data_IF_995389700618
#
_entry.id   IF_995389700618
#
_cell.length_a   1.000
_cell.length_b   1.000
_cell.length_c   1.000
_cell.angle_alpha   90.00
_cell.angle_beta   90.00
_cell.angle_gamma   90.00
#
_symmetry.space_group_name_H-M   'P 1'
#
loop_
_entity.id
_entity.type
_entity.pdbx_description
1 polymer ?
#
# COMPACT_ATOMS: atom_id res chain seq x y z
N UNK A 1 0.90 -27.05 5.34
CA UNK A 1 0.12 -25.76 6.03
C UNK A 1 1.64 -24.66 6.06
N UNK A 2 2.59 -24.89 5.91
CA UNK A 2 3.82 -24.05 5.99
C UNK A 2 3.61 -23.24 4.49
N UNK A 3 3.88 -24.17 3.56
CA UNK A 3 3.80 -24.14 2.31
C UNK A 3 3.12 -23.08 1.67
N UNK A 4 1.64 -22.97 2.19
CA UNK A 4 0.70 -21.79 1.93
C UNK A 4 0.76 -20.53 2.40
N UNK A 5 1.32 -20.50 3.49
CA UNK A 5 2.16 -19.10 4.75
C UNK A 5 2.76 -18.71 3.84
N UNK A 6 4.02 -19.47 2.97
CA UNK A 6 4.86 -18.51 2.47
C UNK A 6 4.85 -18.60 1.08
N UNK A 7 3.55 -19.07 0.55
CA UNK A 7 3.04 -18.59 -0.59
C UNK A 7 2.43 -17.40 -0.56
N UNK A 8 1.57 -17.29 0.67
CA UNK A 8 0.83 -15.80 1.09
C UNK A 8 1.75 -14.68 1.04
N UNK A 9 2.85 -15.18 2.15
CA UNK A 9 4.27 -13.88 2.07
C UNK A 9 4.14 -13.45 0.93
N UNK A 10 4.65 -14.17 0.12
CA UNK A 10 5.37 -13.71 -1.02
C UNK A 10 4.43 -12.68 -2.23
N UNK A 11 3.28 -13.48 -1.87
CA UNK A 11 2.14 -12.52 -2.51
C UNK A 11 1.87 -11.05 -2.06
N UNK A 12 1.50 -11.05 -0.67
CA UNK A 12 1.93 -9.96 -0.11
C UNK A 12 3.05 -8.78 -0.10
N UNK A 13 4.43 -9.53 0.14
CA UNK A 13 5.82 -8.93 -0.12
C UNK A 13 5.40 -8.14 -1.95
N UNK A 14 4.56 -9.30 -3.04
CA UNK A 14 5.23 -8.17 -4.30
C UNK A 14 3.58 -6.90 -4.44
N UNK A 15 2.52 -7.79 -3.80
CA UNK A 15 1.19 -6.36 -3.54
C UNK A 15 1.66 -5.39 -2.74
N UNK A 16 2.24 -5.16 -1.82
CA UNK A 16 3.15 -3.67 -1.05
C UNK A 16 4.12 -3.28 -1.73
N UNK A 17 4.94 -4.10 -2.70
CA UNK A 17 5.47 -3.52 -3.74
C UNK A 17 4.99 -2.83 -4.71
N UNK A 18 3.83 -3.04 -5.65
CA UNK A 18 3.16 -2.76 -6.35
C UNK A 18 2.37 -1.41 -5.64
N UNK A 19 1.75 -1.48 -4.47
CA UNK A 19 0.83 -0.47 -4.08
C UNK A 19 1.89 0.82 -3.63
N UNK A 20 3.33 0.84 -2.95
CA UNK A 20 4.60 1.23 -2.49
C UNK A 20 4.75 2.25 -3.94
N UNK A 21 4.85 1.87 -5.18
CA UNK A 21 5.11 2.36 -6.34
C UNK A 21 3.97 2.85 -7.02
N UNK A 22 3.05 2.58 -6.67
CA UNK A 22 1.69 3.44 -7.25
C UNK A 22 1.16 4.77 -6.21
N UNK A 23 1.96 4.77 -5.33
CA UNK A 23 1.28 5.64 -4.38
C UNK A 23 3.01 6.74 -4.39
N UNK A 24 3.84 6.30 -4.71
CA UNK A 24 5.17 7.23 -5.06
C UNK A 24 4.96 7.98 -6.58
N UNK A 25 4.20 7.16 -7.68
CA UNK A 25 3.72 7.38 -8.79
C UNK A 25 2.86 9.02 -8.82
N UNK A 26 2.00 8.30 -8.23
CA UNK A 26 0.73 9.66 -7.43
C UNK A 26 1.03 10.38 -7.16
N UNK A 27 1.87 10.34 -5.99
CA UNK A 27 2.23 11.47 -5.43
C UNK A 27 3.67 12.19 -6.71
N UNK A 28 4.11 11.70 -7.20
CA UNK A 28 5.15 12.67 -8.12
C UNK A 28 4.29 13.39 -9.33
N UNK A 29 2.91 12.52 -10.06
CA UNK A 29 1.76 13.34 -10.53
C UNK A 29 0.88 14.37 -9.85
N UNK A 30 0.97 14.48 -8.22
CA UNK A 30 0.16 15.17 -7.68
C UNK A 30 0.93 16.48 -7.50
N UNK A 31 2.31 16.18 -7.38
CA UNK A 31 3.56 17.50 -7.19
C UNK A 31 3.63 18.50 -8.46
N UNK A 32 3.63 17.28 -9.75
CA UNK A 32 3.44 18.07 -11.09
C UNK A 32 2.45 19.01 -11.71
N UNK A 33 1.11 18.42 -10.71
CA UNK A 33 -0.18 19.03 -11.32
C UNK A 33 -0.09 20.73 -10.07
N UNK A 34 0.32 20.27 -9.04
CA UNK A 34 0.45 21.29 -8.09
C UNK A 34 1.54 22.46 -8.39
N UNK A 35 2.30 22.75 -9.11
CA UNK A 35 3.15 23.21 -10.18
C UNK A 35 3.06 23.89 -11.44
N UNK A 36 1.79 23.68 -11.55
CA UNK A 36 1.30 24.01 -12.78
C UNK A 36 -0.25 24.52 -12.82
N UNK A 37 -1.03 24.71 -11.79
CA UNK A 37 -1.99 24.71 -11.33
C UNK A 37 -2.30 25.88 -11.55
N UNK A 38 -1.61 27.34 -11.75
CA UNK A 38 -1.97 28.84 -11.35
C UNK A 38 -2.63 29.10 -12.58
N UNK A 39 -3.06 28.11 -14.00
CA UNK A 39 -3.94 28.60 -15.29
C UNK A 39 -5.39 27.62 -15.33
N UNK A 40 -5.52 26.85 -13.92
CA UNK A 40 -7.13 26.56 -14.09
C UNK A 40 -7.66 27.22 -12.78
N UNK A 41 -9.15 27.43 -13.06
CA UNK A 41 -10.47 27.21 -12.15
C UNK A 41 -9.70 26.76 -10.98
N UNK A 42 -10.02 27.80 -10.03
CA UNK A 42 -9.30 27.20 -8.29
C UNK A 42 -10.46 25.46 -7.74
N UNK A 43 -11.50 26.01 -8.14
CA UNK A 43 -12.37 24.74 -7.79
C UNK A 43 -12.31 23.63 -8.54
N UNK A 44 -12.11 23.42 -9.86
CA UNK A 44 -11.57 22.52 -10.53
C UNK A 44 -10.25 21.53 -10.36
N UNK A 45 -9.57 22.67 -9.49
CA UNK A 45 -7.85 22.10 -9.17
C UNK A 45 -8.08 21.59 -7.95
N UNK A 46 -9.17 22.20 -7.03
CA UNK A 46 -9.42 22.23 -5.16
C UNK A 46 -9.73 20.71 -5.57
N UNK A 47 -10.96 19.81 -6.18
CA UNK A 47 -11.52 18.97 -6.06
C UNK A 47 -10.56 17.80 -6.95
N UNK A 48 -9.68 18.16 -8.17
CA UNK A 48 -8.55 17.34 -8.48
C UNK A 48 -7.28 17.13 -7.59
N UNK A 49 -7.58 17.74 -6.51
CA UNK A 49 -6.38 17.61 -5.43
C UNK A 49 -6.97 16.79 -4.66
N UNK A 50 -8.52 17.04 -4.08
CA UNK A 50 -8.85 16.23 -3.46
C UNK A 50 -9.25 14.86 -3.82
N UNK A 51 -9.24 14.74 -5.23
CA UNK A 51 -9.37 13.08 -5.39
C UNK A 51 -8.04 12.74 -5.50
N UNK A 52 -7.06 13.49 -6.13
CA UNK A 52 -6.07 12.55 -5.77
C UNK A 52 -5.32 12.31 -4.87
N UNK A 53 -5.75 12.77 -3.42
CA UNK A 53 -5.37 12.90 -1.81
C UNK A 53 -6.11 11.69 -1.30
N UNK A 54 -7.34 11.75 -1.84
CA UNK A 54 -7.93 10.80 -1.34
C UNK A 54 -7.30 8.52 -1.79
N UNK A 55 -7.24 9.07 -3.08
CA UNK A 55 -6.88 7.77 -3.68
C UNK A 55 -5.61 7.20 -3.39
N UNK A 56 -4.50 8.63 -2.81
CA UNK A 56 -3.31 8.28 -1.99
C UNK A 56 -3.49 7.34 -1.00
N UNK A 57 -4.42 8.16 -0.24
CA UNK A 57 -4.80 7.83 0.94
C UNK A 57 -5.32 5.93 1.50
N UNK A 58 -6.24 6.07 0.41
CA UNK A 58 -7.10 4.36 0.15
C UNK A 58 -5.79 3.43 -0.07
N UNK A 59 -4.76 3.89 -0.95
CA UNK A 59 -3.66 3.05 -1.21
C UNK A 59 -2.58 2.74 0.20
N UNK A 60 -2.68 3.89 0.86
CA UNK A 60 -1.86 3.22 2.05
C UNK A 60 -2.58 2.85 3.39
N UNK A 61 -3.81 2.91 3.06
CA UNK A 61 -4.53 2.13 3.93
C UNK A 61 -4.37 0.67 3.66
N UNK A 62 -4.92 0.00 2.47
CA UNK A 62 -4.44 -1.13 1.80
C UNK A 62 -3.20 -1.23 2.26
N UNK A 63 -2.18 -0.66 2.13
CA UNK A 63 -0.55 -1.12 2.31
C UNK A 63 -0.45 -1.68 3.81
N UNK A 64 -1.19 -0.90 4.72
CA UNK A 64 -1.20 -1.13 6.25
C UNK A 64 -1.92 -1.87 6.40
N UNK A 65 -3.00 -2.56 6.03
CA UNK A 65 -3.78 -3.97 5.86
C UNK A 65 -2.99 -5.05 5.54
N UNK A 66 -2.16 -4.87 4.81
CA UNK A 66 -1.41 -5.94 4.15
C UNK A 66 0.09 -6.20 5.42
N UNK A 67 0.76 -5.22 5.62
CA UNK A 67 1.42 -5.12 6.59
C UNK A 67 1.36 -5.90 7.95
N UNK A 68 0.04 -5.66 8.65
CA UNK A 68 -0.79 -6.20 9.63
C UNK A 68 -1.07 -7.99 9.44
N UNK A 69 -1.64 -8.18 8.03
CA UNK A 69 -1.85 -9.75 7.51
C UNK A 69 -0.51 -10.21 7.44
N UNK A 70 0.99 -9.51 6.81
CA UNK A 70 1.79 -10.24 6.69
C UNK A 70 2.50 -10.21 8.16
N UNK A 71 2.60 -9.37 9.43
CA UNK A 71 2.77 -9.93 10.82
C UNK A 71 2.31 -10.95 11.27
N UNK A 72 0.92 -10.86 11.19
CA UNK A 72 0.04 -11.85 11.20
C UNK A 72 0.80 -13.77 11.30
N UNK A 73 0.61 -13.32 9.94
CA UNK A 73 1.50 -14.66 9.11
C UNK A 73 2.63 -15.15 9.39
N UNK A 74 3.53 -14.08 9.61
CA UNK A 74 5.00 -14.47 10.23
C UNK A 74 4.83 -14.80 11.92
N UNK A 75 3.69 -14.13 12.56
CA UNK A 75 3.92 -14.87 14.30
C UNK A 75 3.15 -16.48 14.05
N UNK A 76 2.48 -16.56 12.93
CA UNK A 76 1.69 -17.90 13.11
C UNK A 76 2.94 -18.97 12.56
N UNK A 77 3.72 -18.44 11.44
CA UNK A 77 4.50 -18.96 11.22
C UNK A 77 5.69 -19.47 12.22
N UNK A 78 5.99 -18.70 13.31
CA UNK A 78 7.16 -19.29 14.30
C UNK A 78 5.75 -20.12 15.49
N UNK A 79 5.42 -19.64 15.80
CA UNK A 79 4.19 -20.38 16.69
C UNK A 79 3.88 -21.77 16.27
N UNK A 80 4.01 -21.95 14.85
CA UNK A 80 3.93 -23.68 14.81
C UNK A 80 5.01 -23.88 14.29
N UNK A 81 6.29 -23.54 13.71
CA UNK A 81 7.41 -24.02 13.96
C UNK A 81 7.87 -24.31 15.21
N UNK A 82 7.53 -23.91 16.58
CA UNK A 82 8.04 -24.01 17.86
C UNK A 82 7.32 -25.88 18.27
N UNK A 83 6.29 -25.53 17.67
CA UNK A 83 5.40 -27.02 18.28
C UNK A 83 5.73 -28.21 17.70
N UNK A 84 6.08 -27.88 16.27
CA UNK A 84 6.97 -29.69 16.08
C UNK A 84 8.25 -29.85 15.63
N UNK A 85 9.45 -28.61 16.60
CA UNK A 85 10.27 -29.29 17.56
C UNK A 85 10.45 -30.07 19.24
N UNK A 86 8.82 -30.13 19.57
CA UNK A 86 9.29 -30.84 20.83
C UNK A 86 8.32 -32.21 20.76
#
# INVERSE_FOLDING_TARGET
MAMAVTNRLSAIAAEMGQLKNEIEERRRALNLFLRNVRARDPAEAEERIGAAREGIRERQRRLQVLQEEQQALIVRAVTLGDRENH
#
